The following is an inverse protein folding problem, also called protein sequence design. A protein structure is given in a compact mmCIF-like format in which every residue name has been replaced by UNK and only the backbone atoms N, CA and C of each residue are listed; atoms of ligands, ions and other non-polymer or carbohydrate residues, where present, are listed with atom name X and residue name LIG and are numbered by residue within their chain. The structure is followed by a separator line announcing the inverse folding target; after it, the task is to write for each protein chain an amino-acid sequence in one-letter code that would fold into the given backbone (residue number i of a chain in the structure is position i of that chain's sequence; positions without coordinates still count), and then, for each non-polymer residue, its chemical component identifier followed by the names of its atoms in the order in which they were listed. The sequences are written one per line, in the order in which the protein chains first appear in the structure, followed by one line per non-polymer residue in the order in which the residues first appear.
data_IF_695694264285
#
_entry.id   IF_695694264285
#
_cell.length_a   1.000
_cell.length_b   1.000
_cell.length_c   1.000
_cell.angle_alpha   90.00
_cell.angle_beta   90.00
_cell.angle_gamma   90.00
#
_symmetry.space_group_name_H-M   'P 1'
#
loop_
_entity.id
_entity.type
_entity.pdbx_description
1 polymer ?
#
# COMPACT_ATOMS: atom_id res chain seq x y z
N UNK A 1 -42.32 -3.39 -49.85
CA UNK A 1 -42.79 -3.34 -48.88
C UNK A 1 -42.43 -4.61 -47.66
N UNK A 2 -42.11 -5.59 -48.06
CA UNK A 2 -41.80 -6.65 -47.06
C UNK A 2 -40.39 -6.68 -46.11
N UNK A 3 -39.55 -6.17 -47.34
CA UNK A 3 -37.97 -6.24 -47.11
C UNK A 3 -37.60 -5.04 -45.83
N UNK A 4 -38.15 -3.78 -46.04
CA UNK A 4 -37.82 -2.63 -45.36
C UNK A 4 -38.49 -3.22 -44.09
N UNK A 5 -39.40 -3.81 -43.72
CA UNK A 5 -39.65 -4.37 -42.05
C UNK A 5 -39.04 -5.30 -41.25
N UNK A 6 -38.19 -6.61 -42.44
CA UNK A 6 -37.42 -7.10 -42.10
C UNK A 6 -36.03 -6.52 -41.77
N UNK A 7 -35.44 -5.67 -42.48
CA UNK A 7 -34.29 -4.83 -42.17
C UNK A 7 -34.69 -4.14 -40.61
N UNK A 8 -35.52 -3.39 -40.87
CA UNK A 8 -36.14 -2.67 -39.16
C UNK A 8 -36.27 -3.22 -38.45
N UNK A 9 -36.96 -4.53 -38.28
CA UNK A 9 -36.71 -5.46 -37.30
C UNK A 9 -35.31 -6.22 -36.75
N UNK A 10 -34.29 -6.81 -37.58
CA UNK A 10 -33.44 -7.16 -37.36
C UNK A 10 -32.27 -5.89 -36.47
N UNK A 11 -32.35 -4.31 -37.43
CA UNK A 11 -31.59 -3.76 -36.44
C UNK A 11 -32.52 -3.48 -35.31
N UNK A 12 -33.19 -3.44 -35.38
CA UNK A 12 -34.38 -3.20 -33.19
C UNK A 12 -33.57 -4.38 -32.91
N UNK A 13 -33.49 -5.98 -33.34
CA UNK A 13 -32.69 -7.02 -32.33
C UNK A 13 -31.40 -6.67 -31.94
N UNK A 14 -30.78 -6.05 -32.59
CA UNK A 14 -29.58 -5.57 -32.71
C UNK A 14 -28.69 -5.03 -31.70
N UNK A 15 -30.04 -3.94 -31.74
CA UNK A 15 -29.98 -2.80 -30.67
C UNK A 15 -30.33 -2.98 -29.20
N UNK A 16 -31.39 -3.92 -29.09
CA UNK A 16 -31.52 -4.57 -28.15
C UNK A 16 -30.72 -5.65 -27.53
N UNK A 17 -29.82 -6.15 -28.28
CA UNK A 17 -28.71 -7.42 -27.68
C UNK A 17 -27.71 -6.81 -27.08
N UNK A 18 -27.32 -5.08 -27.89
CA UNK A 18 -26.09 -4.08 -27.25
C UNK A 18 -26.46 -3.75 -26.01
N UNK A 19 -27.88 -3.11 -25.93
CA UNK A 19 -28.08 -2.83 -24.56
C UNK A 19 -28.34 -3.81 -23.43
N UNK A 20 -28.62 -4.88 -23.39
CA UNK A 20 -28.81 -5.94 -22.92
C UNK A 20 -26.78 -6.60 -22.46
N UNK A 21 -26.06 -6.46 -23.42
CA UNK A 21 -24.96 -6.57 -23.42
C UNK A 21 -24.38 -5.75 -22.25
N UNK A 22 -24.36 -4.30 -22.92
CA UNK A 22 -24.32 -3.29 -22.03
C UNK A 22 -24.64 -3.33 -20.72
N UNK A 23 -26.01 -3.63 -20.62
CA UNK A 23 -26.33 -3.62 -18.93
C UNK A 23 -26.00 -4.47 -17.97
N UNK A 24 -25.29 -5.53 -18.69
CA UNK A 24 -24.66 -6.71 -17.79
C UNK A 24 -23.57 -6.70 -17.58
N UNK A 25 -22.69 -5.94 -18.58
CA UNK A 25 -21.26 -5.56 -17.86
C UNK A 25 -21.56 -4.37 -17.08
N UNK A 26 -22.25 -3.59 -17.09
CA UNK A 26 -22.21 -2.69 -16.15
C UNK A 26 -22.71 -2.78 -14.86
N UNK A 27 -23.78 -3.68 -14.77
CA UNK A 27 -23.93 -4.90 -13.41
C UNK A 27 -22.45 -5.24 -12.67
N UNK A 28 -22.40 -6.11 -13.64
CA UNK A 28 -21.06 -6.97 -12.99
C UNK A 28 -19.81 -5.65 -12.69
N UNK A 29 -19.54 -4.70 -13.40
CA UNK A 29 -18.42 -3.42 -13.43
C UNK A 29 -18.81 -3.15 -11.69
N UNK A 30 -19.81 -2.42 -11.56
CA UNK A 30 -20.39 -2.06 -10.49
C UNK A 30 -20.42 -3.08 -8.91
N UNK A 31 -21.10 -4.47 -9.50
CA UNK A 31 -20.73 -4.95 -8.24
C UNK A 31 -19.70 -5.40 -7.73
N UNK A 32 -18.21 -5.35 -8.53
CA UNK A 32 -16.93 -5.66 -8.67
C UNK A 32 -16.79 -4.18 -8.11
N UNK A 33 -16.91 -2.79 -8.27
CA UNK A 33 -16.23 -1.83 -7.75
C UNK A 33 -16.30 -1.57 -5.98
N UNK A 34 -17.74 -2.21 -6.12
CA UNK A 34 -18.57 -2.48 -4.90
C UNK A 34 -17.56 -3.42 -3.39
N UNK A 35 -17.68 -4.58 -4.22
CA UNK A 35 -16.57 -5.41 -3.68
C UNK A 35 -15.19 -4.82 -3.35
N UNK A 36 -14.21 -4.00 -4.37
CA UNK A 36 -13.45 -3.25 -4.01
C UNK A 36 -13.29 -2.43 -3.27
N UNK A 37 -14.10 -1.81 -2.93
CA UNK A 37 -14.51 -0.41 -1.81
C UNK A 37 -14.81 -1.16 -0.28
N UNK A 38 -15.78 -2.36 -0.15
CA UNK A 38 -15.65 -2.88 0.60
C UNK A 38 -14.33 -3.97 1.34
N UNK A 39 -13.75 -4.37 0.35
CA UNK A 39 -11.88 -4.29 0.46
C UNK A 39 -11.19 -3.36 1.01
N UNK A 40 -11.08 -2.59 0.69
CA UNK A 40 -10.71 -1.34 1.07
C UNK A 40 -10.79 -0.53 2.50
N UNK A 41 -12.31 -0.80 2.62
CA UNK A 41 -12.96 -0.29 3.87
C UNK A 41 -12.20 -0.95 5.06
N UNK A 42 -12.34 -2.79 4.64
CA UNK A 42 -12.20 -3.25 6.06
C UNK A 42 -10.41 -3.29 5.97
N UNK A 43 -9.30 -2.53 5.15
CA UNK A 43 -8.09 -1.77 5.47
C UNK A 43 -8.30 -0.91 6.10
N UNK A 44 -8.97 -0.39 5.77
CA UNK A 44 -8.99 1.37 6.47
C UNK A 44 -9.45 1.66 7.70
N UNK A 45 -9.86 0.46 8.16
CA UNK A 45 -10.50 0.60 9.35
C UNK A 45 -9.36 0.07 10.69
N UNK A 46 -7.93 -0.70 10.03
CA UNK A 46 -7.01 -0.40 10.94
C UNK A 46 -6.04 1.02 11.49
N UNK A 47 -6.54 1.78 10.94
CA UNK A 47 -6.16 3.04 11.10
C UNK A 47 -7.17 4.04 11.86
N UNK A 48 -6.86 4.56 12.60
CA UNK A 48 -5.55 4.52 13.81
C UNK A 48 -5.57 2.53 14.74
N UNK A 49 -4.25 2.23 14.60
CA UNK A 49 -4.12 1.21 15.60
C UNK A 49 -3.22 1.33 16.80
N UNK A 50 -3.40 2.38 17.77
CA UNK A 50 -2.70 2.58 18.34
C UNK A 50 -1.59 2.15 19.08
N UNK A 51 -1.99 1.10 19.43
CA UNK A 51 -0.58 0.08 20.17
C UNK A 51 -0.83 -1.43 19.16
N UNK A 52 0.23 -1.54 18.44
CA UNK A 52 0.55 -2.93 17.71
C UNK A 52 1.15 -3.59 17.90
N UNK A 53 0.43 -4.19 19.38
CA UNK A 53 1.08 -5.08 19.89
C UNK A 53 -0.03 -5.68 20.82
N UNK A 54 -1.08 -5.03 20.87
CA UNK A 54 -2.68 -5.40 22.22
C UNK A 54 -4.05 -4.45 21.63
N UNK A 55 -3.93 -4.12 20.54
CA UNK A 55 -5.01 -3.45 20.14
C UNK A 55 -5.76 -4.82 19.75
N UNK A 56 -6.63 -5.38 20.25
CA UNK A 56 -8.02 -5.96 19.23
C UNK A 56 -8.13 -5.97 17.28
N UNK A 57 -8.35 -4.68 17.22
CA UNK A 57 -7.89 -4.29 15.50
C UNK A 57 -6.81 -5.22 14.71
N UNK A 58 -5.49 -5.76 15.23
CA UNK A 58 -4.89 -6.46 14.83
C UNK A 58 -5.54 -8.05 14.77
N UNK A 59 -6.46 -8.24 15.26
CA UNK A 59 -7.33 -9.43 15.38
C UNK A 59 -7.45 -10.27 14.03
N UNK A 60 -6.53 -10.95 13.22
CA UNK A 60 -7.41 -11.98 12.86
C UNK A 60 -6.60 -13.33 13.24
N UNK A 61 -7.43 -13.70 13.91
CA UNK A 61 -6.51 -14.61 14.90
C UNK A 61 -5.35 -14.25 15.84
N UNK A 62 -4.79 -15.35 16.81
CA UNK A 62 -4.03 -15.02 18.01
C UNK A 62 -2.72 -15.62 17.43
N UNK A 63 -2.60 -15.71 16.22
CA UNK A 63 -1.26 -16.68 15.22
C UNK A 63 -1.22 -15.66 14.21
N UNK A 64 0.39 -16.41 13.88
CA UNK A 64 0.73 -15.67 12.63
C UNK A 64 1.65 -14.18 13.08
N UNK A 65 2.14 -13.55 12.04
CA UNK A 65 2.97 -11.96 11.62
C UNK A 65 2.04 -11.02 10.72
N UNK A 66 2.61 -9.86 11.57
CA UNK A 66 2.05 -8.68 11.18
C UNK A 66 3.13 -8.05 10.58
N UNK A 67 3.33 -7.57 9.61
CA UNK A 67 4.76 -6.70 8.87
C UNK A 67 3.68 -5.41 8.73
N UNK A 68 4.10 -4.54 8.89
CA UNK A 68 3.85 -3.01 9.04
C UNK A 68 5.11 -2.21 8.35
N UNK A 69 4.88 -1.20 7.46
CA UNK A 69 5.68 -0.71 7.01
C UNK A 69 5.53 0.70 6.41
N UNK A 70 6.44 1.86 6.42
CA UNK A 70 5.94 3.09 6.90
C UNK A 70 6.99 3.96 6.00
N UNK A 71 7.07 4.54 5.05
CA UNK A 71 8.12 5.46 4.72
C UNK A 71 7.85 6.21 3.27
N UNK A 72 9.05 7.19 3.38
CA UNK A 72 9.03 8.33 2.46
C UNK A 72 10.15 8.60 1.56
N UNK A 73 9.43 9.02 0.37
CA UNK A 73 10.35 8.88 -0.65
C UNK A 73 10.69 10.36 -0.98
N UNK A 74 11.25 10.69 -0.82
CA UNK A 74 11.50 12.41 -1.70
C UNK A 74 12.70 12.43 -2.73
N UNK A 75 12.38 12.41 -4.14
CA UNK A 75 13.31 13.52 -5.01
C UNK A 75 13.00 14.19 -5.40
N UNK A 76 13.76 15.62 -5.20
CA UNK A 76 13.29 16.72 -5.60
C UNK A 76 14.20 17.15 -6.83
N UNK A 77 13.53 18.06 -7.90
CA UNK A 77 14.12 18.21 -9.12
C UNK A 77 16.02 18.13 -9.38
N UNK A 78 16.78 17.81 -9.67
CA UNK A 78 18.00 17.48 -10.23
C UNK A 78 19.22 17.31 -8.29
N UNK A 79 18.46 16.37 -7.89
CA UNK A 79 19.22 15.96 -7.01
C UNK A 79 18.77 14.66 -6.87
N UNK A 80 19.42 13.26 -5.78
CA UNK A 80 19.12 12.07 -5.60
C UNK A 80 17.79 12.04 -4.98
N UNK A 81 17.24 10.56 -5.00
CA UNK A 81 16.21 9.97 -4.58
C UNK A 81 16.61 9.33 -3.23
N UNK A 82 16.01 10.18 -2.30
CA UNK A 82 16.38 9.56 -0.79
C UNK A 82 15.07 9.02 -0.07
N UNK A 83 14.57 7.60 0.33
CA UNK A 83 14.04 6.70 1.12
C UNK A 83 14.40 6.50 2.44
N UNK A 84 13.19 7.01 3.59
CA UNK A 84 13.32 6.81 4.67
C UNK A 84 12.02 5.78 5.07
N UNK A 85 12.38 5.29 5.95
CA UNK A 85 10.99 4.62 6.45
C UNK A 85 11.54 3.37 7.57
N UNK A 86 10.36 2.59 7.97
CA UNK A 86 10.52 1.79 8.88
C UNK A 86 9.53 0.19 8.47
N UNK A 87 10.55 -0.69 8.68
CA UNK A 87 9.60 -1.87 8.53
C UNK A 87 9.57 -2.77 9.93
N UNK A 88 8.93 -3.09 10.28
CA UNK A 88 8.56 -3.80 11.64
C UNK A 88 7.52 -4.93 11.54
N UNK A 89 8.40 -6.15 11.69
CA UNK A 89 7.87 -8.10 12.22
C UNK A 89 7.27 -8.08 13.10
N UNK A 90 5.64 -8.13 13.55
CA UNK A 90 5.36 -8.49 14.58
C UNK A 90 4.81 -9.55 14.72
N UNK A 91 5.27 -10.79 15.53
CA UNK A 91 5.00 -12.07 15.77
C UNK A 91 4.23 -12.47 16.76
N UNK A 92 2.89 -12.85 16.25
CA UNK A 92 1.94 -12.69 17.54
C UNK A 92 2.17 -14.11 18.56
N UNK A 93 2.91 -15.45 17.87
CA UNK A 93 2.74 -16.54 17.81
C UNK A 93 3.96 -16.43 19.82
N UNK A 94 5.14 -15.47 19.31
CA UNK A 94 5.95 -15.67 20.58
C UNK A 94 5.75 -14.44 20.77
N UNK A 95 5.15 -13.57 20.36
CA UNK A 95 5.27 -12.19 21.43
C UNK A 95 6.44 -11.48 20.97
N UNK A 96 7.00 -11.22 19.69
CA UNK A 96 8.37 -10.70 19.39
C UNK A 96 8.15 -9.77 18.57
N UNK A 97 8.90 -8.55 18.46
CA UNK A 97 9.09 -7.91 16.91
C UNK A 97 10.53 -8.17 16.69
N UNK A 98 10.69 -7.73 15.84
CA UNK A 98 11.90 -7.43 14.82
C UNK A 98 11.52 -6.50 13.63
N UNK A 99 12.62 -5.39 13.55
CA UNK A 99 12.38 -4.74 11.93
C UNK A 99 13.82 -4.08 12.27
N UNK A 100 13.64 -2.94 10.84
CA UNK A 100 14.83 -1.82 11.00
C UNK A 100 14.32 -0.93 10.09
N UNK A 101 14.99 0.31 11.11
CA UNK A 101 14.76 1.51 10.20
C UNK A 101 16.00 1.65 8.54
N UNK A 102 15.59 2.74 7.52
CA UNK A 102 16.21 2.48 7.01
C UNK A 102 16.37 3.69 6.21
N UNK A 103 17.79 4.51 5.51
CA UNK A 103 18.05 5.45 4.53
C UNK A 103 18.26 4.85 3.48
N UNK A 104 18.23 4.82 2.92
CA UNK A 104 17.98 4.52 0.60
C UNK A 104 18.24 5.89 -0.20
N UNK A 105 19.75 5.90 -0.34
CA UNK A 105 19.92 7.00 -1.50
C UNK A 105 20.35 6.29 -2.89
N UNK A 106 19.92 6.68 -3.81
CA UNK A 106 19.69 6.00 -5.17
C UNK A 106 20.12 7.18 -6.15
N UNK A 107 21.60 7.10 -6.44
CA UNK A 107 22.38 7.88 -6.72
C UNK A 107 22.65 7.04 -8.35
N UNK A 108 23.01 8.02 -8.97
CA UNK A 108 23.54 6.75 -10.33
C UNK A 108 25.44 7.14 -10.20
N UNK A 109 25.89 5.36 -10.56
CA UNK A 109 27.05 5.22 -10.88
C UNK A 109 28.01 6.03 -11.90
N UNK A 110 29.17 5.59 -12.15
CA UNK A 110 29.99 6.54 -12.71
C UNK A 110 29.61 5.95 -14.52
N UNK A 111 28.59 5.03 -14.49
CA UNK A 111 28.39 4.59 -15.93
C UNK A 111 26.48 4.92 -16.16
N UNK A 112 26.58 6.10 -15.43
CA UNK A 112 24.95 6.35 -15.30
C UNK A 112 24.12 5.27 -15.16
N UNK A 113 24.23 4.24 -13.96
CA UNK A 113 23.15 3.50 -13.54
C UNK A 113 23.34 3.10 -12.11
N UNK A 114 21.86 3.34 -12.33
CA UNK A 114 20.94 3.48 -11.00
C UNK A 114 21.70 2.33 -9.63
N UNK A 115 22.17 3.00 -8.87
CA UNK A 115 22.93 2.61 -7.44
C UNK A 115 22.01 3.09 -6.22
N UNK A 116 21.50 2.27 -5.49
CA UNK A 116 21.05 2.24 -4.35
C UNK A 116 22.09 2.06 -3.16
N UNK A 117 22.27 3.36 -2.41
CA UNK A 117 22.96 2.51 -1.03
C UNK A 117 22.05 3.00 -0.04
N UNK A 118 21.69 1.53 0.40
CA UNK A 118 20.53 1.30 1.89
C UNK A 118 21.32 0.88 2.84
N UNK A 119 21.32 2.27 4.16
CA UNK A 119 21.63 1.59 5.80
C UNK A 119 20.79 1.21 6.13
N UNK A 120 20.91 0.27 7.13
CA UNK A 120 19.37 -0.69 7.96
C UNK A 120 20.28 -0.81 9.71
N UNK A 121 19.21 -0.15 10.37
CA UNK A 121 19.41 -0.12 11.75
C UNK A 121 18.39 -0.83 11.99
N UNK A 122 18.74 -2.08 12.73
CA UNK A 122 18.01 -2.94 13.10
C UNK A 122 17.32 -2.76 14.74
N UNK A 123 15.76 -2.52 14.88
CA UNK A 123 15.00 -2.35 15.57
C UNK A 123 14.21 -3.28 16.36
N UNK A 124 13.91 -2.81 17.49
CA UNK A 124 12.73 -3.69 18.25
C UNK A 124 11.76 -2.53 18.85
N UNK A 125 10.10 -3.52 18.83
CA UNK A 125 9.44 -2.54 19.57
C UNK A 125 9.40 -3.50 21.03
N UNK A 126 8.53 -2.39 21.78
CA UNK A 126 8.59 -3.33 23.26
C UNK A 126 7.64 -1.86 24.17
N UNK A 127 6.43 -2.48 24.67
CA UNK A 127 5.78 -1.46 25.34
C UNK A 127 5.17 -0.71 24.07
N UNK A 128 4.77 -0.47 22.50
CA UNK A 128 4.55 0.12 21.64
C UNK A 128 5.72 1.27 21.55
N UNK A 129 6.84 1.02 22.20
CA UNK A 129 8.32 1.81 21.92
C UNK A 129 9.22 1.20 21.02
N UNK A 130 10.14 2.01 19.71
CA UNK A 130 10.73 1.45 19.02
C UNK A 130 12.01 1.56 19.48
N UNK A 131 13.02 0.42 19.63
CA UNK A 131 14.14 0.32 20.37
C UNK A 131 15.09 0.04 19.64
N UNK A 132 16.69 0.68 19.45
CA UNK A 132 17.26 0.38 18.01
C UNK A 132 18.13 -0.97 19.29
N UNK A 133 18.37 -2.15 18.64
CA UNK A 133 19.55 -3.19 19.22
C UNK A 133 20.68 -3.24 18.73
N UNK A 134 21.26 -2.09 17.90
CA UNK A 134 22.49 -2.21 17.78
C UNK A 134 23.28 -0.62 17.88
N UNK A 135 23.90 -0.12 18.53
CA UNK A 135 24.76 1.31 18.70
C UNK A 135 24.59 2.08 17.39
N UNK A 136 24.37 3.04 17.51
CA UNK A 136 23.54 4.08 16.09
C UNK A 136 24.78 5.21 16.47
N UNK A 137 25.09 5.70 15.25
CA UNK A 137 26.14 7.02 14.47
C UNK A 137 25.72 8.07 15.55
N UNK A 138 24.78 8.19 15.68
CA UNK A 138 25.06 9.75 16.16
C UNK A 138 23.44 9.69 17.00
N UNK A 139 22.77 10.70 18.03
CA UNK A 139 21.53 11.13 18.55
C UNK A 139 20.46 11.44 17.78
N UNK A 140 21.21 12.06 16.88
CA UNK A 140 20.03 12.92 15.77
C UNK A 140 19.27 11.47 15.22
N UNK A 141 19.88 10.46 14.75
CA UNK A 141 19.26 9.41 13.90
C UNK A 141 19.11 8.46 15.38
N UNK A 142 19.61 8.42 16.28
CA UNK A 142 18.80 7.38 17.92
C UNK A 142 17.30 8.38 17.67
N UNK A 143 17.35 9.65 18.29
CA UNK A 143 15.96 10.09 18.70
C UNK A 143 14.83 9.89 17.19
N UNK A 144 15.76 10.03 15.86
CA UNK A 144 14.39 10.06 14.91
C UNK A 144 13.80 8.78 14.61
N UNK A 145 14.66 7.53 15.32
CA UNK A 145 14.46 6.18 15.23
C UNK A 145 13.52 5.59 16.28
N UNK A 146 13.47 6.37 18.11
CA UNK A 146 12.95 6.12 18.64
C UNK A 146 11.82 6.90 18.53
N UNK A 147 11.29 8.12 17.99
CA UNK A 147 10.19 8.68 17.82
C UNK A 147 9.43 8.30 16.74
N UNK A 148 10.01 7.50 16.14
CA UNK A 148 9.40 6.54 14.79
C UNK A 148 7.65 6.13 14.86
N UNK A 149 6.69 6.86 14.20
CA UNK A 149 5.61 5.92 14.43
C UNK A 149 4.94 5.59 12.82
N UNK A 150 5.06 4.52 12.98
CA UNK A 150 3.98 4.10 11.76
C UNK A 150 3.11 4.79 11.40
N UNK A 151 2.25 4.69 10.05
CA UNK A 151 1.21 5.60 9.88
C UNK A 151 0.08 4.91 10.10
N UNK A 152 -0.15 3.80 9.98
CA UNK A 152 -1.29 2.69 10.85
C UNK A 152 -1.64 3.33 12.52
N UNK A 153 -0.55 3.56 13.29
CA UNK A 153 -0.91 4.11 14.80
C UNK A 153 -1.55 5.40 14.38
N UNK A 154 -1.66 6.79 13.75
CA UNK A 154 -2.22 7.89 13.66
C UNK A 154 -3.00 8.37 12.62
N UNK A 155 -2.63 7.55 11.38
CA UNK A 155 -3.77 7.66 9.73
C UNK A 155 -5.16 7.95 10.53
N UNK A 156 -6.56 8.40 10.15
CA UNK A 156 -7.50 7.75 10.49
C UNK A 156 -8.34 8.16 9.28
N UNK A 157 -8.98 7.21 8.88
CA UNK A 157 -9.71 7.31 7.40
C UNK A 157 -11.31 7.18 7.83
N UNK A 158 -12.13 8.21 6.73
CA UNK A 158 -13.28 7.72 6.36
C UNK A 158 -13.75 6.67 5.91
N UNK A 159 -15.46 6.22 5.70
CA UNK A 159 -15.37 5.59 4.92
C UNK A 159 -14.76 5.72 3.33
N UNK A 160 -14.92 4.34 2.52
CA UNK A 160 -14.59 4.96 0.99
C UNK A 160 -15.11 5.44 0.54
N UNK A 161 -16.81 5.63 0.64
CA UNK A 161 -17.56 5.90 -0.13
C UNK A 161 -17.66 7.66 -0.08
N UNK A 162 -17.47 8.22 1.26
CA UNK A 162 -17.20 9.20 1.81
C UNK A 162 -16.02 10.58 0.45
N UNK A 163 -15.41 9.82 0.38
CA UNK A 163 -14.20 10.37 -1.01
C UNK A 163 -14.61 10.72 -2.50
N UNK A 164 -15.03 11.81 -2.88
CA UNK A 164 -15.40 11.92 -3.71
C UNK A 164 -14.65 11.70 -4.86
N UNK A 165 -14.91 11.73 -6.54
CA UNK A 165 -14.20 11.66 -8.00
C UNK A 165 -13.35 10.52 -7.22
N UNK A 166 -13.55 9.70 -7.21
CA UNK A 166 -12.50 8.35 -6.56
C UNK A 166 -12.74 7.13 -8.21
N UNK A 167 -11.57 6.80 -8.83
CA UNK A 167 -11.33 5.82 -9.53
C UNK A 167 -10.77 5.20 -9.14
N UNK A 168 -11.28 4.01 -9.65
CA UNK A 168 -11.42 2.77 -9.29
C UNK A 168 -11.01 1.67 -10.16
N UNK A 169 -9.98 0.92 -10.18
CA UNK A 169 -9.27 0.38 -11.42
C UNK A 169 -9.62 -1.16 -10.84
N UNK A 170 -9.44 -2.30 -11.58
CA UNK A 170 -9.27 -3.74 -11.63
C UNK A 170 -8.73 -4.53 -12.83
N UNK A 171 -7.40 -5.59 -12.25
CA UNK A 171 -6.90 -6.23 -13.69
C UNK A 171 -7.02 -7.68 -12.71
N UNK A 172 -7.29 -8.31 -13.87
CA UNK A 172 -7.49 -9.87 -13.37
C UNK A 172 -6.11 -10.97 -13.60
N UNK A 173 -5.58 -10.53 -14.20
CA UNK A 173 -4.11 -11.03 -14.63
C UNK A 173 -3.00 -10.18 -14.26
N UNK A 174 -2.58 -9.92 -13.16
CA UNK A 174 -1.55 -9.24 -12.64
C UNK A 174 -0.44 -10.35 -12.47
N UNK A 175 1.39 -10.52 -13.06
CA UNK A 175 1.61 -11.63 -12.75
C UNK A 175 2.36 -10.90 -11.36
N UNK A 176 2.22 -11.66 -10.60
CA UNK A 176 2.48 -11.80 -8.92
C UNK A 176 4.30 -12.75 -9.03
N UNK A 177 5.13 -12.37 -8.45
CA UNK A 177 6.43 -12.68 -8.34
C UNK A 177 6.97 -12.85 -6.70
N UNK A 178 7.00 -13.82 -6.21
CA UNK A 178 7.55 -14.34 -4.87
C UNK A 178 8.52 -14.99 -4.61
N UNK A 179 9.98 -14.65 -4.24
CA UNK A 179 11.41 -15.36 -4.23
C UNK A 179 11.37 -16.20 -2.85
N UNK A 180 11.86 -17.44 -2.58
CA UNK A 180 12.02 -17.40 -1.19
C UNK A 180 13.49 -17.86 -1.42
N UNK A 181 14.13 -17.13 -0.59
CA UNK A 181 15.98 -17.24 -0.66
C UNK A 181 16.49 -17.84 -0.13
N UNK A 182 16.36 -18.94 0.82
CA UNK A 182 16.65 -20.52 1.90
C UNK A 182 16.60 -21.14 0.76
N UNK A 183 15.62 -21.76 0.01
CA UNK A 183 15.75 -22.51 -1.62
C UNK A 183 15.70 -22.35 -2.68
N UNK A 184 15.93 -21.30 -3.15
CA UNK A 184 16.08 -20.78 -4.77
C UNK A 184 15.01 -21.48 -5.18
N UNK A 185 13.74 -21.21 -4.47
CA UNK A 185 12.52 -21.12 -5.00
C UNK A 185 11.87 -19.82 -5.80
N UNK A 186 11.57 -19.60 -6.68
CA UNK A 186 10.99 -18.85 -7.29
C UNK A 186 9.60 -19.58 -7.80
N UNK A 187 8.42 -18.47 -7.21
CA UNK A 187 6.91 -19.00 -7.68
C UNK A 187 6.53 -17.64 -8.46
N UNK A 188 6.27 -18.15 -9.65
CA UNK A 188 5.34 -17.24 -10.46
C UNK A 188 3.36 -17.37 -10.39
N UNK A 189 3.58 -16.21 -10.29
CA UNK A 189 1.68 -16.60 -10.24
C UNK A 189 0.95 -15.31 -11.11
N UNK A 190 0.84 -15.90 -12.93
CA UNK A 190 0.15 -15.31 -13.80
C UNK A 190 -1.07 -14.52 -13.26
N UNK A 191 -1.56 -15.05 -12.65
CA UNK A 191 -3.51 -14.66 -12.47
C UNK A 191 -3.79 -14.28 -10.94
N UNK A 192 -2.83 -13.44 -10.48
CA UNK A 192 -3.37 -12.35 -9.29
C UNK A 192 -4.20 -11.19 -9.66
N UNK A 193 -5.48 -11.03 -9.14
CA UNK A 193 -6.01 -10.06 -9.62
C UNK A 193 -5.54 -8.51 -8.68
N UNK A 194 -5.25 -7.46 -9.30
CA UNK A 194 -4.90 -6.26 -8.74
C UNK A 194 -5.85 -5.42 -9.13
N UNK A 195 -5.83 -4.62 -8.09
CA UNK A 195 -7.70 -3.43 -7.80
C UNK A 195 -6.42 -2.46 -7.58
N UNK A 196 -7.25 -0.77 -7.73
CA UNK A 196 -6.83 0.54 -7.48
C UNK A 196 -7.83 1.26 -7.12
N UNK A 197 -7.62 2.08 -5.77
CA UNK A 197 -8.83 3.31 -6.25
C UNK A 197 -8.21 4.58 -5.87
N UNK A 198 -7.95 5.55 -6.65
CA UNK A 198 -7.42 6.83 -6.33
C UNK A 198 -8.36 7.96 -6.41
N UNK A 199 -8.11 8.78 -5.32
CA UNK A 199 -8.84 10.23 -4.66
C UNK A 199 -7.96 11.25 -4.75
N UNK A 200 -8.00 12.26 -5.35
CA UNK A 200 -7.75 14.07 -4.27
C UNK A 200 -8.27 14.37 -3.30
N UNK A 201 -7.56 14.57 -2.42
CA UNK A 201 -7.22 14.95 -1.45
C UNK A 201 -6.87 16.20 -1.14
N UNK A 202 -7.17 16.92 -0.25
CA UNK A 202 -7.20 18.38 0.43
C UNK A 202 -6.14 19.02 1.07
N UNK A 203 -5.36 19.66 1.39
CA UNK A 203 -4.13 19.96 2.08
C UNK A 203 -5.18 20.32 3.97
N UNK A 204 -6.25 20.40 3.83
CA UNK A 204 -7.47 20.28 5.05
C UNK A 204 -7.58 18.89 5.82
N UNK A 205 -6.90 17.93 5.11
CA UNK A 205 -7.37 16.50 4.77
C UNK A 205 -6.53 16.05 6.35
N UNK A 206 -7.05 15.64 7.48
CA UNK A 206 -6.35 14.98 8.65
C UNK A 206 -5.04 14.47 8.22
N UNK A 207 -4.66 13.38 7.52
CA UNK A 207 -4.01 12.37 7.16
C UNK A 207 -2.86 13.24 6.53
N UNK A 208 -3.28 14.29 5.48
CA UNK A 208 -2.49 15.21 5.07
C UNK A 208 -1.64 16.00 6.30
N UNK A 209 -2.62 16.19 7.19
CA UNK A 209 -1.76 16.78 8.39
C UNK A 209 -1.29 16.48 8.82
N UNK A 210 -0.81 15.49 9.12
CA UNK A 210 -0.13 14.14 9.65
C UNK A 210 0.95 14.00 9.42
N UNK A 211 0.89 13.85 7.99
CA UNK A 211 2.38 13.50 7.28
C UNK A 211 3.21 14.49 7.16
N UNK A 212 2.43 16.05 6.68
CA UNK A 212 3.31 17.05 6.65
C UNK A 212 4.30 17.29 8.46
N UNK A 213 3.17 17.51 9.29
CA UNK A 213 3.62 17.62 10.72
C UNK A 213 5.01 16.52 11.01
N UNK A 214 4.81 15.43 10.34
CA UNK A 214 6.22 14.84 10.96
C UNK A 214 7.25 14.45 10.13
N UNK A 215 6.68 14.95 8.37
CA UNK A 215 7.90 14.72 7.19
C UNK A 215 8.18 15.75 6.82
N UNK A 216 9.19 16.36 6.83
CA UNK A 216 9.03 17.72 6.50
C UNK A 216 9.65 17.44 4.36
N UNK A 217 8.40 17.63 3.93
CA UNK A 217 7.06 17.69 2.77
C UNK A 217 7.23 18.69 2.21
N UNK A 218 8.76 18.62 0.95
CA UNK A 218 9.42 19.76 0.48
C UNK A 218 8.40 20.89 -0.82
N UNK A 219 7.17 20.26 -0.60
CA UNK A 219 5.98 21.11 -1.75
C UNK A 219 4.92 21.03 -1.15
N UNK A 220 3.79 22.27 -1.67
CA UNK A 220 2.31 22.70 -0.87
C UNK A 220 1.37 21.69 -1.95
N UNK A 221 1.81 21.43 -2.53
CA UNK A 221 0.85 20.70 -3.70
C UNK A 221 0.08 19.43 -2.15
N UNK A 222 -1.32 19.30 -2.40
CA UNK A 222 -2.10 18.29 -2.23
C UNK A 222 -2.28 16.83 -2.61
N UNK A 223 -1.91 16.16 -2.10
CA UNK A 223 -1.23 14.81 -2.29
C UNK A 223 -2.81 14.09 -2.95
N UNK A 224 -2.34 12.81 -4.20
CA UNK A 224 -3.40 11.70 -4.69
C UNK A 224 -3.34 10.59 -3.42
N UNK A 225 -4.28 9.66 -2.98
CA UNK A 225 -4.30 9.04 -1.78
C UNK A 225 -4.71 7.86 -3.19
N UNK A 226 -3.35 7.21 -3.02
CA UNK A 226 -3.84 5.93 -3.98
C UNK A 226 -3.70 4.41 -2.85
N UNK A 227 -5.30 3.63 -2.88
CA UNK A 227 -5.36 2.64 -2.24
C UNK A 227 -5.01 1.50 -3.59
N UNK A 228 -3.97 0.39 -3.34
CA UNK A 228 -3.41 -0.24 -3.73
C UNK A 228 -3.94 -2.14 -3.12
N UNK A 229 -4.33 -2.64 -3.66
CA UNK A 229 -4.42 -4.43 -2.84
C UNK A 229 -4.14 -4.99 -4.30
N UNK A 230 -3.71 -6.34 -4.16
CA UNK A 230 -3.53 -7.94 -4.80
C UNK A 230 -4.15 -8.69 -4.04
N UNK A 231 -4.33 -9.75 -4.84
CA UNK A 231 -5.11 -11.18 -4.26
C UNK A 231 -6.15 -11.08 -4.36
N UNK A 232 -7.31 -12.01 -4.05
CA UNK A 232 -8.94 -12.38 -4.38
C UNK A 232 -9.69 -11.65 -3.17
N UNK A 233 -10.58 -10.98 -4.19
CA UNK A 233 -11.30 -10.03 -3.35
C UNK A 233 -12.44 -10.49 -2.24
N UNK A 234 -12.58 -12.13 -2.39
CA UNK A 234 -13.37 -12.61 -1.55
C UNK A 234 -12.43 -13.37 -0.94
N UNK A 235 -12.33 -12.97 0.55
CA UNK A 235 -11.70 -13.79 1.70
C UNK A 235 -10.64 -13.99 1.97
N UNK A 236 -9.70 -14.29 1.75
CA UNK A 236 -8.29 -14.78 2.31
C UNK A 236 -7.57 -13.69 2.31
N UNK A 237 -7.36 -13.20 3.29
CA UNK A 237 -6.31 -11.77 3.64
C UNK A 237 -5.00 -12.41 2.84
N UNK A 238 -4.71 -12.78 2.25
CA UNK A 238 -2.70 -13.10 1.50
C UNK A 238 -3.22 -12.30 0.43
N UNK A 239 -3.04 -11.44 0.83
CA UNK A 239 -2.58 -10.14 -0.41
C UNK A 239 -2.11 -9.54 0.19
N UNK A 240 -1.29 -8.47 -0.72
CA UNK A 240 -0.85 -6.70 0.01
C UNK A 240 -1.77 -5.61 -0.48
N UNK A 241 -1.97 -5.03 0.72
CA UNK A 241 -2.30 -3.41 1.18
C UNK A 241 -1.77 -2.34 1.12
N UNK A 242 -1.34 -1.70 -0.19
CA UNK A 242 -0.86 -0.78 0.21
C UNK A 242 -1.39 0.87 0.31
N UNK A 243 -1.26 2.12 1.18
CA UNK A 243 -1.71 3.43 0.61
C UNK A 243 -0.15 3.88 0.10
N UNK A 244 -0.34 4.92 -0.50
CA UNK A 244 0.44 5.95 -1.11
C UNK A 244 0.09 7.55 -1.09
N UNK A 245 0.40 7.98 -0.32
CA UNK A 245 -0.29 9.77 -1.21
C UNK A 245 1.11 10.00 -1.56
N UNK A 246 0.43 10.71 -2.85
CA UNK A 246 1.53 10.63 -3.60
C UNK A 246 1.17 12.50 -4.00
N UNK A 247 2.49 13.31 -3.13
CA UNK A 247 2.60 14.31 -3.66
C UNK A 247 2.95 15.32 -4.69
N UNK A 248 3.75 14.84 -5.61
CA UNK A 248 4.72 15.07 -6.99
C UNK A 248 5.23 13.60 -7.51
N UNK A 249 4.18 13.53 -8.82
CA UNK A 249 4.69 12.52 -9.66
C UNK A 249 5.00 12.94 -11.02
N UNK A 250 6.24 13.01 -11.70
CA UNK A 250 7.11 13.74 -13.01
C UNK A 250 7.90 13.21 -13.12
N UNK A 251 8.89 13.74 -14.51
CA UNK A 251 9.80 13.14 -14.86
C UNK A 251 11.20 13.52 -13.92
N UNK A 252 11.14 14.54 -13.05
CA UNK A 252 11.98 15.37 -12.70
C UNK A 252 11.80 15.49 -11.06
N UNK A 253 10.85 15.06 -10.57
CA UNK A 253 10.45 15.07 -9.11
C UNK A 253 9.09 14.29 -8.59
N UNK A 254 9.54 13.01 -7.76
CA UNK A 254 9.20 12.31 -7.09
C UNK A 254 8.70 12.89 -5.32
N UNK A 255 7.72 12.76 -4.99
CA UNK A 255 7.72 13.15 -3.97
C UNK A 255 6.39 12.22 -3.33
N UNK A 256 6.69 11.55 -2.39
CA UNK A 256 5.14 10.48 -2.02
C UNK A 256 5.49 9.52 -0.90
N UNK A 257 4.53 9.61 -0.26
CA UNK A 257 4.95 8.33 1.49
C UNK A 257 3.98 7.04 1.20
N UNK A 258 4.53 6.03 1.56
CA UNK A 258 3.61 4.75 0.96
C UNK A 258 3.58 3.92 3.00
N UNK A 259 2.26 3.25 3.01
CA UNK A 259 2.07 2.40 4.06
C UNK A 259 1.45 1.37 3.45
N UNK A 260 1.98 0.33 4.53
CA UNK A 260 1.29 -1.17 4.23
C UNK A 260 1.03 -1.71 5.49
N UNK A 261 -0.09 -2.26 5.59
CA UNK A 261 -0.29 -3.31 6.57
C UNK A 261 -0.36 -4.96 6.13
N UNK A 262 0.10 -5.89 6.48
CA UNK A 262 0.10 -6.94 5.68
C UNK A 262 0.47 -7.84 7.31
N UNK A 263 -0.81 -9.11 7.05
CA UNK A 263 -0.89 -10.23 7.93
C UNK A 263 -0.65 -11.44 7.07
N UNK A 264 0.41 -12.43 7.50
CA UNK A 264 0.95 -13.55 7.30
C UNK A 264 0.48 -14.81 8.19
N UNK A 265 -0.36 -15.63 8.44
CA UNK A 265 -1.31 -16.79 9.01
C UNK A 265 0.23 -17.30 9.27
N UNK A 266 1.35 -17.67 8.23
CA UNK A 266 2.24 -18.84 8.55
C UNK A 266 3.13 -18.17 9.84
N UNK A 267 3.30 -19.53 10.78
CA UNK A 267 4.37 -19.42 12.08
C UNK A 267 5.75 -18.99 11.59
N UNK A 268 6.41 -19.57 10.38
CA UNK A 268 7.45 -19.09 9.52
C UNK A 268 7.39 -17.84 8.96
N UNK A 269 8.17 -17.02 9.77
CA UNK A 269 8.48 -15.44 9.40
C UNK A 269 10.30 -15.47 9.46
N UNK A 270 10.94 -16.31 9.09
CA UNK A 270 12.43 -16.39 8.97
C UNK A 270 12.63 -15.48 7.61
N UNK A 271 12.54 -14.11 7.94
CA UNK A 271 13.09 -12.81 7.34
C UNK A 271 13.98 -12.90 7.93
N UNK A 272 15.34 -13.45 7.55
CA UNK A 272 16.32 -13.89 7.89
C UNK A 272 16.94 -12.28 7.66
N UNK A 273 17.24 -11.00 8.26
CA UNK A 273 17.78 -9.99 7.93
C UNK A 273 19.52 -10.56 7.63
N UNK A 274 20.02 -10.80 6.24
CA UNK A 274 21.59 -10.63 6.63
C UNK A 274 22.13 -9.05 6.62
#
# INVERSE_FOLDING_TARGET
MIHSKKLTLGICLVLLIILIVGYVIMTKTNGRNAQIKDTFNQTLKLYPTKNLFRDQEFKKGDKGTWIVNSEMVIEPKGKDMETRGMVLYINRNTRTTKGYYFISEMTDDSNGRPKDDEKRYPVKMEHNKIIPTKPLPNDKLKNEIEDFKFFVQYGDFKDINDYKDGDISYNPNVPSYSAKYQLGDISYNPNVPSYSAKYQLKNDDYNVKQLRKRYNIPTNKAPKLLIKGDGDLKGSSVGSKNLEFTFVENKEENIYFTDSVQYTPSEDTSYESN
#
